data_IF_679079188531
#
_entry.id   IF_679079188531
#
_cell.length_a   1.000
_cell.length_b   1.000
_cell.length_c   1.000
_cell.angle_alpha   90.00
_cell.angle_beta   90.00
_cell.angle_gamma   90.00
#
_symmetry.space_group_name_H-M   'P 1'
#
loop_
_entity.id
_entity.type
_entity.pdbx_description
1 polymer ?
#
# COMPACT_ATOMS: atom_id res chain seq x y z
N UNK A 1 -18.39 -14.14 -45.97
CA UNK A 1 -18.01 -12.76 -45.69
C UNK A 1 -17.28 -12.89 -44.05
N UNK A 2 -16.07 -13.04 -44.19
CA UNK A 2 -14.61 -13.04 -43.31
C UNK A 2 -14.98 -11.62 -43.18
N UNK A 3 -15.85 -10.98 -41.95
CA UNK A 3 -15.60 -9.91 -41.66
C UNK A 3 -13.94 -9.79 -40.72
N UNK A 4 -13.29 -8.79 -41.30
CA UNK A 4 -11.99 -8.70 -40.68
C UNK A 4 -12.44 -7.87 -39.10
N UNK A 5 -11.64 -8.53 -38.28
CA UNK A 5 -11.73 -8.87 -36.58
C UNK A 5 -11.16 -7.65 -36.69
N UNK A 6 -11.76 -6.75 -35.98
CA UNK A 6 -10.71 -5.44 -35.77
C UNK A 6 -9.35 -6.11 -34.47
N UNK A 7 -8.59 -5.82 -34.99
CA UNK A 7 -6.83 -6.07 -34.50
C UNK A 7 -6.80 -4.97 -33.22
N UNK A 8 -6.36 -5.74 -31.74
CA UNK A 8 -5.78 -4.19 -30.93
C UNK A 8 -4.63 -3.16 -31.50
N UNK A 9 -4.75 -2.36 -30.87
CA UNK A 9 -3.97 -1.50 -31.13
C UNK A 9 -2.98 -0.95 -30.18
N UNK A 10 -1.80 -0.79 -30.82
CA UNK A 10 -0.75 -0.14 -29.41
C UNK A 10 -1.19 0.50 -28.29
N UNK A 11 -1.86 1.44 -28.23
CA UNK A 11 -2.28 1.96 -26.93
C UNK A 11 -3.34 1.69 -26.47
N UNK A 12 -4.32 0.36 -27.09
CA UNK A 12 -5.26 -0.88 -26.16
C UNK A 12 -4.15 -1.64 -25.50
N UNK A 13 -3.05 -1.83 -26.65
CA UNK A 13 -2.23 -2.80 -26.15
C UNK A 13 -1.46 -2.46 -24.43
N UNK A 14 -1.12 -1.24 -24.75
CA UNK A 14 -0.17 -0.27 -23.44
C UNK A 14 -1.72 -0.29 -22.36
N UNK A 15 -2.81 0.33 -22.92
CA UNK A 15 -4.24 0.86 -21.84
C UNK A 15 -4.31 -1.02 -20.73
N UNK A 16 -4.20 -2.47 -21.69
CA UNK A 16 -4.14 -3.53 -21.29
C UNK A 16 -3.45 -3.80 -20.05
N UNK A 17 -2.26 -3.54 -20.44
CA UNK A 17 -0.71 -3.88 -19.67
C UNK A 17 -1.02 -3.25 -18.26
N UNK A 18 -1.95 -1.82 -18.53
CA UNK A 18 -1.89 -0.75 -17.19
C UNK A 18 -3.16 -1.33 -16.22
N UNK A 19 -3.95 -1.94 -16.86
CA UNK A 19 -4.84 -2.67 -16.56
C UNK A 19 -4.79 -3.82 -15.56
N UNK A 20 -4.17 -4.35 -16.17
CA UNK A 20 -3.63 -5.93 -15.79
C UNK A 20 -2.56 -5.59 -14.47
N UNK A 21 -1.79 -4.23 -14.53
CA UNK A 21 -0.65 -4.06 -13.15
C UNK A 21 -2.12 -3.87 -12.11
N UNK A 22 -3.04 -2.85 -12.30
CA UNK A 22 -3.92 -2.06 -11.46
C UNK A 22 -5.03 -3.22 -10.90
N UNK A 23 -5.33 -4.26 -11.51
CA UNK A 23 -5.43 -5.77 -11.13
C UNK A 23 -5.31 -6.24 -10.04
N UNK A 24 -3.91 -6.52 -10.27
CA UNK A 24 -2.86 -7.17 -9.24
C UNK A 24 -3.03 -6.52 -8.05
N UNK A 25 -2.95 -5.12 -8.11
CA UNK A 25 -2.94 -3.96 -7.16
C UNK A 25 -4.18 -3.73 -6.20
N UNK A 26 -5.23 -3.83 -6.70
CA UNK A 26 -6.42 -3.93 -6.33
C UNK A 26 -6.90 -5.51 -5.36
N UNK A 27 -6.22 -6.74 -6.40
CA UNK A 27 -6.26 -7.60 -5.88
C UNK A 27 -5.76 -7.85 -4.09
N UNK A 28 -4.49 -7.29 -4.12
CA UNK A 28 -3.62 -7.02 -3.04
C UNK A 28 -4.47 -6.58 -2.52
N UNK A 29 -5.08 -4.96 -2.58
CA UNK A 29 -5.99 -4.15 -1.56
C UNK A 29 -6.79 -5.14 -0.95
N UNK A 30 -7.66 -5.48 -1.73
CA UNK A 30 -8.80 -6.33 -1.57
C UNK A 30 -8.52 -7.59 -0.05
N UNK A 31 -7.36 -8.46 -0.44
CA UNK A 31 -6.67 -9.42 0.40
C UNK A 31 -6.63 -8.46 2.05
N UNK A 32 -6.07 -7.56 1.85
CA UNK A 32 -5.58 -7.24 2.80
C UNK A 32 -6.65 -6.54 3.59
N UNK A 33 -7.62 -6.02 3.22
CA UNK A 33 -8.87 -5.37 3.71
C UNK A 33 -9.56 -6.73 4.34
N UNK A 34 -9.43 -7.27 3.62
CA UNK A 34 -9.97 -8.92 4.33
C UNK A 34 -9.78 -9.01 5.21
N UNK A 35 -8.09 -9.47 5.26
CA UNK A 35 -7.69 -9.93 6.56
C UNK A 35 -7.95 -9.26 7.74
N UNK A 36 -7.39 -7.79 7.78
CA UNK A 36 -8.40 -6.61 8.33
C UNK A 36 -9.71 -7.17 9.04
N UNK A 37 -11.00 -7.41 8.50
CA UNK A 37 -11.98 -7.59 8.45
C UNK A 37 -12.08 -8.84 8.99
N UNK A 38 -11.55 -10.08 8.65
CA UNK A 38 -11.16 -11.62 9.65
C UNK A 38 -10.75 -11.32 11.00
N UNK A 39 -9.86 -10.67 11.02
CA UNK A 39 -8.88 -10.82 12.19
C UNK A 39 -9.17 -9.89 13.60
N UNK A 40 -9.82 -8.93 13.08
CA UNK A 40 -10.13 -6.91 13.74
C UNK A 40 -11.54 -7.59 14.80
N UNK A 41 -12.40 -8.04 15.66
CA UNK A 41 -12.81 -7.91 16.74
C UNK A 41 -12.77 -6.64 17.23
N UNK A 42 -13.87 -5.92 17.42
CA UNK A 42 -13.91 -4.64 18.09
C UNK A 42 -13.97 -4.45 19.61
N UNK A 43 -14.49 -5.57 20.20
CA UNK A 43 -14.89 -5.86 21.23
C UNK A 43 -13.53 -6.94 22.25
N UNK A 44 -12.49 -7.15 21.14
CA UNK A 44 -11.09 -7.65 21.81
C UNK A 44 -9.92 -6.28 22.38
N UNK A 45 -9.19 -7.06 23.20
CA UNK A 45 -7.81 -6.12 23.64
C UNK A 45 -6.99 -6.85 22.84
N UNK A 46 -6.01 -6.19 22.13
CA UNK A 46 -5.29 -6.27 22.03
C UNK A 46 -3.68 -5.87 22.22
N UNK A 47 -2.69 -6.29 22.17
CA UNK A 47 -1.32 -6.16 22.42
C UNK A 47 -0.98 -5.00 21.18
N UNK A 48 0.09 -4.50 21.67
CA UNK A 48 1.02 -3.55 20.39
C UNK A 48 1.31 -4.57 19.52
N UNK A 49 1.70 -5.69 19.31
CA UNK A 49 2.03 -6.85 18.32
C UNK A 49 1.04 -6.18 17.35
N UNK A 50 0.25 -6.95 18.01
CA UNK A 50 -1.31 -7.19 17.43
C UNK A 50 -1.82 -5.88 16.62
N UNK A 51 -1.75 -5.11 16.95
CA UNK A 51 -2.41 -3.90 16.28
C UNK A 51 -1.69 -3.20 14.96
N UNK A 52 0.07 -3.31 15.61
CA UNK A 52 0.49 -3.17 14.30
C UNK A 52 0.59 -4.11 13.19
N UNK A 53 0.22 -5.15 13.52
CA UNK A 53 0.33 -6.25 12.47
C UNK A 53 -1.25 -6.10 11.26
N UNK A 54 -2.33 -5.39 12.39
CA UNK A 54 -3.59 -4.78 11.64
C UNK A 54 -2.86 -3.59 10.98
N UNK A 55 -2.56 -2.70 11.48
CA UNK A 55 -2.06 -1.70 10.65
C UNK A 55 -1.40 -1.51 9.87
N UNK A 56 -0.18 -2.94 9.08
CA UNK A 56 0.63 -3.41 8.09
C UNK A 56 -0.38 -3.52 7.15
N UNK A 57 -2.02 -4.56 7.49
CA UNK A 57 -3.24 -4.70 6.26
C UNK A 57 -3.77 -3.37 5.77
N UNK A 58 -4.23 -2.39 6.85
CA UNK A 58 -4.66 -1.32 6.91
C UNK A 58 -3.92 -0.66 5.65
N UNK A 59 -2.24 -0.34 5.83
CA UNK A 59 -1.17 0.30 4.94
C UNK A 59 -1.21 -0.42 3.36
N UNK A 60 -1.21 -1.92 3.56
CA UNK A 60 -1.26 -2.57 2.33
C UNK A 60 -3.08 -2.05 1.69
N UNK A 61 -3.57 -2.31 2.33
CA UNK A 61 -5.28 -2.22 1.50
C UNK A 61 -4.58 -0.65 0.62
N UNK A 62 -4.26 0.52 1.49
CA UNK A 62 -4.68 1.62 1.50
C UNK A 62 -3.36 2.06 0.16
N UNK A 63 -2.18 1.58 0.20
CA UNK A 63 -1.17 1.19 -0.51
C UNK A 63 -1.37 1.24 -2.12
N UNK A 64 -1.80 0.08 -1.74
CA UNK A 64 -2.54 -1.55 -3.35
C UNK A 64 -3.15 -0.24 -3.54
N UNK A 65 -4.38 -0.51 -3.29
CA UNK A 65 -5.35 0.80 -3.53
C UNK A 65 -5.50 1.66 -4.40
N UNK A 66 -4.58 2.58 -4.11
CA UNK A 66 -4.06 3.78 -4.38
C UNK A 66 -3.22 3.83 -5.70
N UNK A 67 -2.48 2.76 -5.88
CA UNK A 67 -1.33 2.28 -6.55
C UNK A 67 -2.00 2.45 -8.41
N UNK A 68 -3.23 1.77 -8.43
CA UNK A 68 -4.20 1.90 -9.23
C UNK A 68 -4.39 3.42 -9.87
N UNK A 69 -4.17 4.18 -9.18
CA UNK A 69 -5.29 5.59 -9.46
C UNK A 69 -3.66 6.66 -9.41
N UNK A 70 -2.60 6.14 -8.93
CA UNK A 70 -1.49 7.14 -8.48
C UNK A 70 -0.61 7.35 -9.97
N UNK A 71 -0.36 8.40 -10.42
CA UNK A 71 0.87 8.33 -11.84
C UNK A 71 1.44 7.60 -11.47
N UNK A 72 1.67 6.69 -12.58
CA UNK A 72 2.86 5.77 -13.04
C UNK A 72 3.77 6.63 -13.93
N UNK A 73 5.53 6.56 -13.90
CA UNK A 73 6.60 6.86 -14.72
C UNK A 73 6.48 5.62 -15.80
N UNK A 74 6.87 6.18 -16.98
CA UNK A 74 7.09 5.28 -17.63
C UNK A 74 5.72 5.23 -18.97
N UNK A 75 4.66 5.66 -18.68
CA UNK A 75 3.36 4.87 -19.49
C UNK A 75 2.73 5.98 -20.14
N UNK A 76 1.97 6.18 -21.36
CA UNK A 76 0.63 6.84 -21.62
C UNK A 76 -0.13 6.80 -20.81
N UNK A 77 -0.66 5.35 -20.25
CA UNK A 77 -1.63 5.45 -19.09
C UNK A 77 -1.22 5.34 -18.00
N UNK A 78 -1.02 6.51 -17.53
CA UNK A 78 -0.15 6.08 -16.29
C UNK A 78 -1.03 5.98 -15.12
N UNK A 79 -2.17 6.18 -15.18
CA UNK A 79 -3.44 6.13 -14.04
C UNK A 79 -4.54 5.20 -14.80
N UNK A 80 -4.75 4.66 -13.80
CA UNK A 80 -6.36 4.27 -14.18
C UNK A 80 -7.74 5.29 -14.12
N UNK A 81 -7.82 5.75 -15.16
CA UNK A 81 -9.16 6.30 -15.18
C UNK A 81 -11.13 5.81 -14.91
N UNK A 82 -11.27 6.00 -13.98
CA UNK A 82 -12.80 5.17 -13.45
C UNK A 82 -13.76 5.49 -14.58
N UNK A 83 -13.95 7.03 -15.15
CA UNK A 83 -14.50 6.69 -16.61
C UNK A 83 -14.00 6.09 -17.94
N UNK A 84 -12.75 6.10 -18.24
CA UNK A 84 -12.13 5.19 -19.05
C UNK A 84 -12.71 3.49 -18.69
N UNK A 85 -12.64 3.11 -17.40
CA UNK A 85 -13.12 1.76 -17.00
C UNK A 85 -14.64 1.68 -17.23
N UNK A 86 -15.22 2.70 -17.39
CA UNK A 86 -17.09 2.50 -17.29
C UNK A 86 -17.75 2.87 -15.86
N UNK A 87 -16.64 3.18 -14.83
CA UNK A 87 -17.39 3.30 -13.59
C UNK A 87 -17.85 4.26 -13.39
N UNK A 88 -19.36 4.26 -12.61
CA UNK A 88 -19.82 5.76 -11.83
C UNK A 88 -19.61 5.40 -10.43
N UNK A 89 -19.18 6.65 -9.81
CA UNK A 89 -19.41 6.62 -8.23
C UNK A 89 -20.30 7.48 -7.86
N UNK A 90 -21.00 7.14 -6.47
CA UNK A 90 -22.01 8.10 -5.50
C UNK A 90 -21.31 8.92 -5.20
N UNK A 91 -21.95 9.90 -4.54
CA UNK A 91 -20.71 10.77 -3.84
C UNK A 91 -20.11 10.72 -2.51
N UNK A 92 -21.08 9.45 -1.87
CA UNK A 92 -20.39 8.24 -0.98
C UNK A 92 -18.84 7.99 -1.34
N UNK A 93 -18.80 7.05 -2.61
CA UNK A 93 -18.16 6.21 -2.87
C UNK A 93 -16.66 6.84 -3.15
N UNK A 94 -17.80 8.27 -3.67
CA UNK A 94 -16.30 9.26 -4.28
C UNK A 94 -15.47 9.97 -3.12
N UNK A 95 -16.54 9.94 -2.18
CA UNK A 95 -15.36 10.38 -0.76
C UNK A 95 -14.62 9.96 -0.50
N UNK A 96 -15.10 8.25 -0.02
CA UNK A 96 -14.54 7.34 0.32
C UNK A 96 -13.22 7.13 -0.59
N UNK A 97 -13.43 6.96 -1.86
CA UNK A 97 -12.36 7.26 -2.55
C UNK A 97 -11.21 7.99 -2.39
N UNK A 98 -11.88 9.47 -2.47
CA UNK A 98 -10.73 10.35 -2.28
C UNK A 98 -10.21 10.30 -1.23
N UNK A 99 -10.81 9.92 -0.21
CA UNK A 99 -10.06 9.42 1.52
C UNK A 99 -8.70 8.35 1.57
N UNK A 100 -9.03 7.23 0.82
CA UNK A 100 -8.17 6.12 0.16
C UNK A 100 -6.96 6.79 -0.32
N UNK A 101 -7.04 7.56 -1.24
CA UNK A 101 -6.26 8.42 -2.37
C UNK A 101 -5.30 9.50 -1.23
N UNK A 102 -5.93 10.20 -0.73
CA UNK A 102 -5.61 10.88 0.41
C UNK A 102 -4.79 10.23 1.53
N UNK A 103 -5.22 9.84 2.12
CA UNK A 103 -4.52 8.87 3.16
C UNK A 103 -3.35 8.28 2.71
N UNK A 104 -2.75 7.64 1.37
CA UNK A 104 -1.68 7.01 0.71
C UNK A 104 -0.95 8.35 0.64
N UNK A 105 -1.56 9.44 -0.03
CA UNK A 105 -0.64 10.59 -0.22
C UNK A 105 -0.26 11.62 0.97
N UNK A 106 -1.00 11.58 2.23
CA UNK A 106 -0.41 12.68 3.22
C UNK A 106 0.39 11.60 4.11
N UNK A 107 -0.50 10.27 4.67
CA UNK A 107 -0.10 9.60 5.74
C UNK A 107 1.24 8.77 5.29
N UNK A 108 0.90 8.15 4.16
CA UNK A 108 1.90 6.81 4.21
C UNK A 108 2.86 6.88 3.20
N UNK A 109 2.59 8.04 2.00
CA UNK A 109 4.06 7.71 0.82
C UNK A 109 4.79 9.34 1.45
N UNK A 110 4.66 10.24 2.08
CA UNK A 110 5.40 11.20 2.28
C UNK A 110 5.56 11.87 3.70
N UNK A 111 5.41 11.22 5.23
CA UNK A 111 5.53 11.04 6.22
C UNK A 111 4.75 12.54 6.75
N UNK A 112 4.07 12.97 5.93
CA UNK A 112 3.64 14.63 6.34
C UNK A 112 3.28 14.31 8.03
N UNK A 113 4.00 15.46 8.17
CA UNK A 113 3.85 15.77 10.09
C UNK A 113 2.45 16.27 10.13
N UNK A 114 1.46 16.36 9.61
CA UNK A 114 -0.30 16.78 9.86
C UNK A 114 -0.45 15.74 10.01
N UNK A 115 -0.20 14.08 9.46
CA UNK A 115 -0.81 13.00 9.66
C UNK A 115 0.65 12.02 10.65
N UNK A 116 1.27 12.55 10.59
CA UNK A 116 2.39 11.86 11.66
C UNK A 116 2.03 11.54 13.18
N UNK A 117 0.69 10.20 13.11
CA UNK A 117 0.69 10.06 14.96
C UNK A 117 2.05 9.59 15.89
N UNK A 118 2.64 9.80 16.26
CA UNK A 118 4.01 9.59 17.17
C UNK A 118 4.12 10.51 18.42
N UNK A 119 4.59 9.74 19.69
CA UNK A 119 4.37 10.30 20.35
C UNK A 119 6.18 10.01 21.29
N UNK A 120 6.94 10.94 21.90
CA UNK A 120 8.01 10.29 22.49
C UNK A 120 7.37 10.80 24.15
N UNK A 121 7.71 9.97 25.07
CA UNK A 121 7.59 9.83 26.46
C UNK A 121 9.19 10.00 27.26
N UNK A 122 9.90 10.78 27.68
CA UNK A 122 10.66 10.94 28.16
C UNK A 122 11.32 10.07 29.60
N UNK A 123 11.84 9.29 30.24
CA UNK A 123 11.94 8.59 31.32
C UNK A 123 13.01 9.17 31.57
N UNK A 124 12.93 9.75 33.25
CA UNK A 124 14.52 10.14 33.36
C UNK A 124 14.53 9.01 34.88
N UNK A 125 15.76 8.53 34.56
CA UNK A 125 16.15 7.64 35.76
C UNK A 125 18.17 8.18 36.51
N UNK A 126 17.54 7.77 37.45
CA UNK A 126 18.52 8.18 38.69
C UNK A 126 19.47 6.70 38.89
N UNK A 127 20.83 7.05 38.49
CA UNK A 127 22.01 6.26 38.64
C UNK A 127 22.90 6.90 39.20
N UNK A 128 23.76 6.20 39.92
CA UNK A 128 24.95 6.48 40.34
C UNK A 128 25.76 7.30 39.54
N UNK A 129 26.32 8.14 39.38
CA UNK A 129 26.90 8.93 38.19
C UNK A 129 26.38 9.57 37.57
N UNK A 130 24.95 10.13 38.05
CA UNK A 130 23.71 10.85 37.25
C UNK A 130 22.33 10.91 36.80
N UNK A 131 22.16 11.54 36.19
CA UNK A 131 20.69 10.71 35.89
C UNK A 131 20.26 11.01 34.48
N UNK A 132 19.93 10.10 33.67
CA UNK A 132 20.04 9.97 32.34
C UNK A 132 18.41 9.43 31.70
N UNK A 133 18.68 10.33 31.06
CA UNK A 133 17.13 10.60 30.11
C UNK A 133 16.97 9.13 29.08
N UNK A 134 15.86 8.74 29.22
CA UNK A 134 15.80 7.40 28.28
C UNK A 134 14.25 7.65 27.49
N UNK A 135 14.50 8.47 25.88
CA UNK A 135 13.84 8.44 25.09
C UNK A 135 12.61 6.88 24.63
N UNK A 136 11.68 7.15 25.44
CA UNK A 136 10.37 5.69 24.75
C UNK A 136 9.46 6.48 23.34
N UNK A 137 9.97 6.12 22.56
CA UNK A 137 9.39 6.14 21.26
C UNK A 137 7.90 5.34 21.44
N UNK A 138 6.77 6.04 20.88
CA UNK A 138 5.42 5.33 20.94
C UNK A 138 4.80 5.50 19.39
N UNK A 139 4.14 4.27 18.54
CA UNK A 139 3.43 4.98 17.36
C UNK A 139 2.30 4.89 17.84
N UNK A 140 1.36 5.24 17.29
CA UNK A 140 -0.35 5.54 17.22
C UNK A 140 -0.55 4.43 16.04
N UNK A 141 -1.57 3.17 17.12
CA UNK A 141 -1.91 1.89 16.15
C UNK A 141 -3.23 2.31 16.19
N UNK A 142 -4.01 3.42 16.05
CA UNK A 142 -5.61 3.64 15.62
C UNK A 142 -5.26 3.29 13.95
N UNK A 143 -6.57 2.50 13.48
CA UNK A 143 -7.12 2.08 12.55
C UNK A 143 -8.26 2.81 12.15
N UNK A 144 -7.68 3.39 10.80
CA UNK A 144 -8.82 4.27 9.61
C UNK A 144 -10.24 3.65 9.58
N UNK A 145 -9.76 1.97 9.60
CA UNK A 145 -10.86 1.32 9.31
C UNK A 145 -10.78 -0.07 9.83
N UNK A 146 -10.92 0.71 11.26
CA UNK A 146 -11.61 -0.28 12.42
C UNK A 146 -13.19 -0.60 12.55
N UNK A 147 -13.91 0.14 11.82
CA UNK A 147 -15.44 0.46 11.52
C UNK A 147 -15.58 -0.57 10.50
N UNK A 148 -16.80 -1.36 11.03
CA UNK A 148 -17.35 -2.27 10.18
C UNK A 148 -17.58 -1.94 8.83
N UNK A 149 -18.80 -0.81 9.00
CA UNK A 149 -19.15 -0.40 7.55
C UNK A 149 -18.35 0.21 6.94
N UNK A 150 -17.45 0.52 7.16
CA UNK A 150 -16.49 1.57 6.34
C UNK A 150 -15.50 0.62 5.91
N UNK A 151 -15.21 -0.30 6.67
CA UNK A 151 -14.41 -1.73 5.91
C UNK A 151 -15.51 -2.16 5.27
N UNK A 152 -16.70 -2.87 5.03
CA UNK A 152 -17.41 -3.78 4.14
C UNK A 152 -17.58 -2.05 2.95
N UNK A 153 -18.09 -1.11 2.78
CA UNK A 153 -18.08 0.05 2.09
C UNK A 153 -16.60 -0.10 1.46
N UNK A 154 -15.44 0.00 1.78
CA UNK A 154 -14.18 0.19 0.87
C UNK A 154 -13.60 -1.17 0.41
N UNK A 155 -14.62 -2.41 1.06
CA UNK A 155 -15.06 -3.74 0.12
C UNK A 155 -15.68 -3.72 -1.34
N UNK A 156 -16.93 -3.20 -1.21
CA UNK A 156 -17.86 -2.92 -1.96
C UNK A 156 -17.01 -2.12 -2.89
N UNK A 157 -16.31 -0.95 -2.64
CA UNK A 157 -15.92 -0.13 -3.51
C UNK A 157 -14.90 -0.57 -4.53
N UNK A 158 -14.19 -1.23 -3.87
CA UNK A 158 -12.66 -2.19 -4.83
C UNK A 158 -13.58 -3.21 -6.01
N UNK A 159 -14.67 -4.02 -5.39
CA UNK A 159 -14.72 -4.86 -5.95
C UNK A 159 -16.02 -3.66 -7.47
N UNK A 160 -16.72 -3.09 -6.86
CA UNK A 160 -17.03 -1.92 -8.02
C UNK A 160 -16.29 -1.56 -9.21
N UNK A 161 -15.11 -1.49 -8.83
CA UNK A 161 -13.88 -0.86 -9.68
C UNK A 161 -13.23 -2.42 -10.41
N UNK A 162 -12.74 -2.97 -9.59
CA UNK A 162 -12.78 -4.61 -10.01
C UNK A 162 -13.20 -5.08 -11.39
N UNK A 163 -14.82 -4.97 -11.32
CA UNK A 163 -15.57 -5.26 -12.09
C UNK A 163 -15.83 -4.64 -13.25
N UNK A 164 -15.95 -3.01 -13.28
CA UNK A 164 -15.41 -2.43 -14.15
C UNK A 164 -14.42 -2.49 -15.00
N UNK A 165 -13.04 -2.59 -13.97
CA UNK A 165 -12.07 -2.84 -14.85
C UNK A 165 -11.36 -4.37 -15.81
N UNK A 166 -12.43 -5.12 -15.27
CA UNK A 166 -12.33 -6.86 -15.79
C UNK A 166 -13.25 -6.68 -17.27
N UNK A 167 -14.36 -5.92 -16.81
CA UNK A 167 -15.30 -5.94 -17.80
C UNK A 167 -14.15 -4.79 -19.41
N UNK A 168 -13.61 -4.55 -19.12
CA UNK A 168 -12.84 -3.66 -20.05
C UNK A 168 -11.76 -4.40 -20.56
N UNK A 169 -11.21 -4.74 -19.40
CA UNK A 169 -10.00 -6.47 -20.03
C UNK A 169 -10.47 -7.18 -20.79
N UNK A 170 -11.74 -7.44 -20.31
CA UNK A 170 -12.41 -8.20 -21.83
C UNK A 170 -12.64 -8.08 -22.98
N UNK A 171 -13.10 -6.95 -23.15
CA UNK A 171 -13.49 -6.46 -24.13
C UNK A 171 -11.93 -5.85 -24.90
N UNK A 172 -11.21 -5.28 -24.45
CA UNK A 172 -9.62 -5.60 -25.40
C UNK A 172 -8.68 -6.97 -25.86
N UNK A 173 -9.51 -8.37 -25.05
CA UNK A 173 -8.64 -9.48 -24.64
C UNK A 173 -9.67 -9.96 -26.01
N UNK A 174 -11.13 -9.41 -26.50
CA UNK A 174 -11.60 -9.91 -27.80
C UNK A 174 -10.79 -9.61 -29.09
N UNK A 175 -9.92 -8.71 -28.91
CA UNK A 175 -9.61 -7.91 -29.84
C UNK A 175 -7.94 -8.64 -30.03
N UNK A 176 -7.42 -9.55 -29.05
CA UNK A 176 -5.93 -9.71 -29.05
C UNK A 176 -6.35 -11.17 -30.01
N UNK A 177 -4.97 -11.22 -30.82
CA UNK A 177 -4.86 -12.17 -31.94
C UNK A 177 -4.03 -13.50 -30.76
N UNK A 178 -3.50 -13.10 -29.85
CA UNK A 178 -2.37 -14.09 -28.41
C UNK A 178 -3.57 -14.62 -27.62
N UNK A 179 -3.02 -15.58 -27.05
CA UNK A 179 -3.82 -16.25 -25.89
C UNK A 179 -3.24 -15.92 -24.45
N UNK A 180 -2.48 -15.06 -24.46
CA UNK A 180 -1.96 -14.29 -23.50
C UNK A 180 -1.12 -13.32 -22.82
N UNK A 181 -1.65 -12.48 -21.89
CA UNK A 181 -0.46 -11.24 -21.70
C UNK A 181 0.44 -11.20 -21.17
N UNK A 182 1.44 -10.91 -20.78
CA UNK A 182 2.66 -11.32 -19.84
C UNK A 182 3.48 -9.70 -19.47
N UNK A 183 3.37 -9.14 -17.96
CA UNK A 183 3.98 -7.54 -17.90
C UNK A 183 4.83 -8.09 -17.32
N UNK A 184 6.12 -7.96 -18.01
CA UNK A 184 7.69 -8.07 -17.53
C UNK A 184 8.39 -6.92 -16.14
N UNK A 185 8.82 -6.76 -15.27
CA UNK A 185 9.74 -6.26 -15.16
C UNK A 185 10.44 -5.60 -16.07
N UNK A 186 10.71 -3.70 -16.19
CA UNK A 186 11.88 -3.12 -16.93
C UNK A 186 13.23 -3.49 -16.22
N UNK A 187 13.31 -3.76 -14.87
CA UNK A 187 14.70 -4.32 -14.51
C UNK A 187 14.38 -5.13 -13.65
N UNK A 188 15.88 -6.25 -13.26
CA UNK A 188 16.29 -7.26 -12.47
C UNK A 188 16.65 -6.61 -11.11
N UNK A 189 16.18 -7.55 -9.90
CA UNK A 189 17.03 -7.05 -9.19
C UNK A 189 18.37 -7.84 -8.67
N UNK A 190 19.57 -6.70 -8.29
CA UNK A 190 20.86 -7.04 -8.02
C UNK A 190 20.62 -8.49 -7.42
N UNK A 191 22.04 -9.34 -7.37
CA UNK A 191 21.93 -10.33 -6.89
C UNK A 191 22.94 -10.05 -5.46
N UNK A 192 22.56 -9.59 -4.14
CA UNK A 192 23.51 -9.65 -3.63
C UNK A 192 23.45 -10.69 -2.34
N UNK A 193 24.49 -10.68 -1.81
CA UNK A 193 24.55 -11.95 -0.72
C UNK A 193 24.33 -11.35 0.63
N UNK A 194 23.22 -11.33 0.81
CA UNK A 194 23.20 -10.85 2.41
C UNK A 194 23.89 -11.29 3.90
N UNK A 195 24.03 -12.45 3.28
CA UNK A 195 25.70 -12.96 4.75
C UNK A 195 26.67 -12.07 4.59
N UNK A 196 27.45 -12.14 3.65
CA UNK A 196 28.56 -10.49 3.79
C UNK A 196 28.25 -9.22 4.45
N UNK A 197 26.86 -8.88 4.47
CA UNK A 197 26.61 -7.72 5.20
C UNK A 197 26.25 -7.91 6.48
N UNK A 198 25.46 -9.16 6.65
CA UNK A 198 25.49 -9.35 8.45
C UNK A 198 26.59 -9.77 9.12
N UNK A 199 27.80 -10.62 8.09
CA UNK A 199 28.93 -10.24 8.75
C UNK A 199 29.88 -9.12 9.09
N UNK A 200 29.66 -8.30 8.35
CA UNK A 200 30.64 -6.81 8.30
C UNK A 200 29.92 -6.17 9.45
N UNK A 201 28.28 -6.14 9.73
CA UNK A 201 27.87 -5.72 10.95
C UNK A 201 28.09 -5.85 12.05
N UNK A 202 28.30 -7.46 12.26
CA UNK A 202 28.86 -7.93 13.68
C UNK A 202 30.06 -7.97 14.22
N UNK A 203 30.91 -7.65 12.96
CA UNK A 203 32.40 -6.49 13.72
C UNK A 203 32.57 -5.41 13.86
N UNK A 204 31.76 -4.79 13.44
CA UNK A 204 31.73 -3.11 14.26
C UNK A 204 31.10 -2.97 15.08
N UNK A 205 30.73 -3.44 16.24
CA UNK A 205 29.83 -3.28 17.22
C UNK A 205 31.23 -3.55 18.46
N UNK A 206 32.23 -2.59 18.37
CA UNK A 206 32.66 -1.97 19.49
C UNK A 206 32.10 -0.79 20.32
N UNK A 207 31.57 -1.06 21.48
CA UNK A 207 30.57 -0.21 22.18
C UNK A 207 31.99 1.05 22.62
N UNK A 208 31.77 1.98 22.12
CA UNK A 208 32.68 3.08 23.08
C UNK A 208 32.32 3.29 23.93
N UNK A 209 33.05 3.54 25.11
CA UNK A 209 32.92 3.84 26.43
C UNK A 209 32.44 5.11 26.54
N UNK A 210 31.85 5.55 27.37
CA UNK A 210 30.53 6.50 27.82
C UNK A 210 31.40 7.57 28.47
N UNK A 211 31.44 8.64 27.35
CA UNK A 211 32.07 10.09 27.36
C UNK A 211 32.12 10.49 28.39
N UNK A 212 33.03 10.67 29.36
CA UNK A 212 33.65 11.09 30.79
C UNK A 212 32.87 12.59 31.14
N UNK A 213 32.38 12.96 32.06
CA UNK A 213 32.01 13.94 32.80
C UNK A 213 33.67 15.12 32.70
N UNK A 214 33.62 15.87 31.86
CA UNK A 214 34.02 16.76 32.11
C UNK A 214 34.50 17.54 33.39
N UNK A 215 35.63 17.51 34.30
CA UNK A 215 35.23 18.88 35.74
C UNK A 215 35.18 20.40 35.29
#
# INVERSE_FOLDING_TARGET
METDKPTITNDERDLLKRLLIAHADLQMALSAITFLGEELDPEAKYSKIELRRFKCFETTFIVSYARAFTKSKGSRHDQVSLWGIGVKLSAKERALHELIINLRQKAYAHSDESFAHVRMDVMHMDIPGGTFAVPHLQFDHGLEFAELFKRLAAMDLTHKIMDGLTTTVRRLAEKLPESFVYVEPSSRPSDVDYRDMLAESASATVIEPPISPDT
#
